data_IF_809019386594
#
_entry.id   IF_809019386594
#
_cell.length_a   1.000
_cell.length_b   1.000
_cell.length_c   1.000
_cell.angle_alpha   90.00
_cell.angle_beta   90.00
_cell.angle_gamma   90.00
#
_symmetry.space_group_name_H-M   'P 1'
#
loop_
_entity.id
_entity.type
_entity.pdbx_description
1 polymer ?
#
# COMPACT_ATOMS: atom_id res chain seq x y z
N UNK A 1 28.02 -44.72 13.45
CA UNK A 1 28.26 -44.07 11.88
C UNK A 1 28.52 -42.33 12.41
N UNK A 2 29.51 -42.14 12.15
CA UNK A 2 30.34 -40.90 12.44
C UNK A 2 29.25 -40.21 10.99
N UNK A 3 28.94 -38.88 11.43
CA UNK A 3 28.62 -38.10 10.25
C UNK A 3 30.06 -37.34 10.03
N UNK A 4 30.38 -37.79 8.37
CA UNK A 4 31.28 -36.71 7.98
C UNK A 4 31.55 -35.63 7.97
N UNK A 5 32.29 -34.89 8.72
CA UNK A 5 32.53 -33.02 9.10
C UNK A 5 32.38 -32.87 7.92
N UNK A 6 32.55 -32.88 6.56
CA UNK A 6 32.64 -32.44 5.66
C UNK A 6 30.66 -32.42 4.91
N UNK A 7 30.35 -32.72 5.35
CA UNK A 7 29.12 -33.16 4.02
C UNK A 7 27.82 -32.27 5.04
N UNK A 8 27.97 -31.62 6.50
CA UNK A 8 27.23 -30.52 6.86
C UNK A 8 27.93 -29.26 6.43
N UNK A 9 29.27 -28.87 6.04
CA UNK A 9 30.22 -27.54 5.87
C UNK A 9 29.34 -27.94 4.25
N UNK A 10 29.38 -28.84 3.38
CA UNK A 10 28.79 -28.44 1.69
C UNK A 10 26.95 -28.55 1.86
N UNK A 11 26.78 -29.11 2.63
CA UNK A 11 25.34 -28.87 2.62
C UNK A 11 25.29 -27.09 3.57
N UNK A 12 25.82 -26.68 4.06
CA UNK A 12 25.94 -25.07 4.53
C UNK A 12 26.20 -24.45 3.68
N UNK A 13 27.22 -25.01 2.74
CA UNK A 13 28.17 -23.79 1.72
C UNK A 13 26.73 -23.70 0.73
N UNK A 14 26.20 -24.90 0.20
CA UNK A 14 25.04 -24.66 -0.96
C UNK A 14 23.50 -23.73 0.05
N UNK A 15 23.30 -24.10 0.35
CA UNK A 15 22.13 -23.25 2.09
C UNK A 15 22.80 -21.55 1.32
N UNK A 16 24.17 -21.52 1.96
CA UNK A 16 24.57 -20.04 1.37
C UNK A 16 24.48 -19.90 0.01
N UNK A 17 24.60 -20.26 -0.84
CA UNK A 17 24.91 -20.33 -2.18
C UNK A 17 23.51 -19.52 -2.98
N UNK A 18 22.38 -20.60 -2.44
CA UNK A 18 20.85 -20.29 -2.70
C UNK A 18 20.49 -19.33 -2.44
N UNK A 19 21.09 -17.72 -1.78
CA UNK A 19 20.89 -16.99 -1.08
C UNK A 19 21.04 -14.92 -1.83
N UNK A 20 21.86 -16.23 -2.93
CA UNK A 20 21.71 -15.19 -4.30
C UNK A 20 20.48 -14.72 -5.42
N UNK A 21 19.35 -14.35 -5.10
CA UNK A 21 18.16 -14.37 -5.17
C UNK A 21 18.40 -12.38 -5.08
N UNK A 22 19.07 -12.00 -6.37
CA UNK A 22 18.47 -10.68 -6.98
C UNK A 22 17.09 -9.94 -6.62
N UNK A 23 17.39 -8.71 -5.37
CA UNK A 23 16.18 -8.57 -4.65
C UNK A 23 15.92 -7.14 -5.71
N UNK A 24 14.79 -7.71 -6.60
CA UNK A 24 14.31 -6.56 -7.81
C UNK A 24 13.01 -6.10 -6.91
N UNK A 25 13.22 -5.01 -6.09
CA UNK A 25 12.67 -3.69 -6.03
C UNK A 25 12.19 -3.01 -7.06
N UNK A 26 10.45 -2.35 -7.41
CA UNK A 26 10.37 -1.25 -8.26
C UNK A 26 11.22 0.00 -7.57
N UNK A 27 11.31 0.47 -8.52
CA UNK A 27 11.77 2.16 -8.07
C UNK A 27 10.59 2.78 -7.92
N UNK A 28 10.36 3.66 -6.98
CA UNK A 28 9.16 4.28 -6.55
C UNK A 28 9.89 5.49 -7.26
N UNK A 29 8.47 6.26 -7.40
CA UNK A 29 8.55 7.63 -7.90
C UNK A 29 9.38 8.92 -7.33
N UNK A 30 10.21 9.53 -8.17
CA UNK A 30 10.94 10.65 -7.20
C UNK A 30 10.09 11.88 -6.97
N UNK A 31 10.12 12.34 -5.53
CA UNK A 31 8.92 13.23 -5.58
C UNK A 31 9.82 14.86 -5.28
N UNK A 32 9.78 15.61 -5.85
CA UNK A 32 10.11 17.03 -5.40
C UNK A 32 9.31 17.67 -4.09
N UNK A 33 9.55 17.34 -2.96
CA UNK A 33 9.13 17.92 -2.49
C UNK A 33 9.76 19.50 -1.83
N UNK A 34 8.97 20.47 -1.94
CA UNK A 34 9.93 21.73 -1.48
C UNK A 34 10.09 21.77 -0.03
N UNK A 35 11.31 21.74 -0.12
CA UNK A 35 12.30 21.76 1.61
C UNK A 35 12.19 23.35 1.59
N UNK A 36 12.64 23.41 3.22
CA UNK A 36 12.34 24.52 3.59
C UNK A 36 13.31 25.02 3.39
N UNK A 37 13.83 26.57 2.91
CA UNK A 37 15.16 27.01 2.67
C UNK A 37 16.34 26.98 3.05
N UNK A 38 16.29 26.34 4.63
CA UNK A 38 17.67 26.41 5.37
C UNK A 38 18.05 24.81 4.87
N UNK A 39 17.08 23.96 4.22
CA UNK A 39 17.67 22.48 3.86
C UNK A 39 17.64 21.78 2.53
N UNK A 40 17.68 23.31 1.79
CA UNK A 40 17.28 23.02 0.52
C UNK A 40 18.65 21.99 -0.31
N UNK A 41 19.56 22.58 0.16
CA UNK A 41 20.86 21.66 -0.38
C UNK A 41 21.06 20.26 0.42
N UNK A 42 20.45 19.57 1.28
CA UNK A 42 20.69 18.70 1.82
C UNK A 42 19.29 17.90 0.80
N UNK A 43 20.08 16.69 0.13
CA UNK A 43 19.75 15.79 -0.55
C UNK A 43 19.06 14.61 0.14
N UNK A 44 17.29 14.16 -0.25
CA UNK A 44 16.66 13.34 0.95
C UNK A 44 17.62 11.93 0.39
N UNK A 45 17.20 11.06 0.87
CA UNK A 45 17.39 9.62 0.85
C UNK A 45 16.54 9.04 -0.12
N UNK A 46 15.42 9.75 -0.25
CA UNK A 46 14.44 9.26 -0.94
C UNK A 46 14.85 9.36 -2.89
N UNK A 47 15.68 10.75 -2.71
CA UNK A 47 16.21 11.11 -3.57
C UNK A 47 17.57 10.92 -4.14
N UNK A 48 18.24 9.59 -3.10
CA UNK A 48 19.33 8.72 -3.54
C UNK A 48 19.17 7.63 -3.72
N UNK A 49 17.84 7.03 -4.09
CA UNK A 49 17.09 5.72 -4.34
C UNK A 49 17.63 5.08 -5.45
N UNK A 50 18.09 5.57 -6.79
CA UNK A 50 18.30 5.22 -7.91
C UNK A 50 20.34 5.17 -7.52
N UNK A 51 20.65 5.95 -7.08
CA UNK A 51 22.01 5.84 -6.73
C UNK A 51 22.12 4.66 -5.52
N UNK A 52 23.29 3.56 -6.16
CA UNK A 52 23.67 2.40 -5.08
C UNK A 52 22.93 1.45 -4.95
N UNK A 53 23.86 0.49 -4.53
CA UNK A 53 23.54 -1.05 -3.89
C UNK A 53 22.23 -1.01 -2.77
N UNK A 54 21.06 -1.33 -3.20
CA UNK A 54 20.17 -1.66 -1.50
C UNK A 54 20.41 -3.33 -1.18
N UNK A 55 21.24 -3.58 -0.71
CA UNK A 55 21.80 -4.61 0.27
C UNK A 55 20.83 -5.09 0.67
N UNK A 56 20.82 -6.21 1.64
CA UNK A 56 19.87 -6.82 2.24
C UNK A 56 19.99 -6.29 3.78
N UNK A 57 21.03 -6.23 4.36
CA UNK A 57 21.14 -5.67 5.30
C UNK A 57 20.83 -3.99 5.71
N UNK A 58 20.92 -3.48 4.16
CA UNK A 58 20.42 -1.50 4.33
C UNK A 58 19.02 -2.28 4.59
N UNK A 59 18.08 -2.78 3.54
CA UNK A 59 17.01 -3.10 3.20
C UNK A 59 16.10 -3.25 4.65
N UNK A 60 17.07 -4.53 5.23
CA UNK A 60 16.57 -4.77 6.32
C UNK A 60 16.49 -3.68 7.59
N UNK A 61 17.37 -2.93 7.78
CA UNK A 61 17.54 -2.12 8.82
C UNK A 61 16.36 -1.03 8.72
N UNK A 62 16.26 -0.38 7.06
CA UNK A 62 15.34 0.41 6.84
C UNK A 62 14.29 -0.11 6.43
N UNK A 63 13.47 -0.62 6.31
CA UNK A 63 12.61 -1.33 6.33
C UNK A 63 12.01 -1.83 8.02
N UNK A 64 12.64 -2.27 8.54
CA UNK A 64 12.41 -2.43 10.33
C UNK A 64 12.22 -1.12 10.47
N UNK A 65 13.10 0.07 10.35
CA UNK A 65 13.13 1.72 10.98
C UNK A 65 11.39 1.94 10.47
N UNK A 66 11.46 2.10 8.82
CA UNK A 66 9.77 2.49 8.58
C UNK A 66 8.74 1.65 8.95
N UNK A 67 8.98 0.47 8.77
CA UNK A 67 7.65 0.09 9.70
C UNK A 67 7.63 0.45 10.74
N UNK A 68 8.30 0.43 12.37
CA UNK A 68 7.84 0.79 13.16
C UNK A 68 7.62 2.00 13.68
N UNK A 69 8.54 2.47 13.46
CA UNK A 69 8.37 4.43 13.32
C UNK A 69 7.56 5.06 12.16
N UNK A 70 7.39 4.83 11.41
CA UNK A 70 6.54 5.70 10.70
C UNK A 70 5.12 4.70 10.24
N UNK A 71 5.22 3.61 9.79
CA UNK A 71 4.04 3.13 9.37
C UNK A 71 2.82 2.74 10.71
N UNK A 72 3.50 1.73 11.61
CA UNK A 72 3.06 1.07 12.89
C UNK A 72 1.85 2.19 13.46
N UNK A 73 2.94 3.63 13.79
CA UNK A 73 2.30 4.57 14.05
C UNK A 73 1.71 5.00 13.89
N UNK A 74 1.35 6.05 12.05
CA UNK A 74 0.55 6.24 11.66
C UNK A 74 -0.56 5.07 11.61
N UNK A 75 -0.70 4.24 11.50
CA UNK A 75 -1.66 2.79 11.25
C UNK A 75 -2.71 3.41 12.36
N UNK A 76 -1.76 3.34 13.63
CA UNK A 76 -2.50 3.12 14.66
C UNK A 76 -3.67 3.92 14.80
N UNK A 77 -2.67 5.57 14.86
CA UNK A 77 -3.58 6.77 14.72
C UNK A 77 -4.57 6.61 13.96
N UNK A 78 -4.81 6.23 12.64
CA UNK A 78 -5.80 5.70 11.60
C UNK A 78 -6.81 4.95 12.43
N UNK A 79 -6.43 3.83 13.05
CA UNK A 79 -7.90 3.18 13.94
C UNK A 79 -8.07 4.00 15.05
N UNK A 80 -7.60 4.71 15.65
CA UNK A 80 -7.46 6.08 16.88
C UNK A 80 -8.61 6.60 16.76
N UNK A 81 -8.36 7.34 15.41
CA UNK A 81 -9.15 8.88 14.82
C UNK A 81 -10.55 7.81 14.72
N UNK A 82 -10.74 6.43 13.74
CA UNK A 82 -12.00 5.75 13.48
C UNK A 82 -12.70 5.12 14.69
N UNK A 83 -12.08 4.76 15.43
CA UNK A 83 -12.47 4.57 16.95
C UNK A 83 -13.25 5.62 17.56
N UNK A 84 -12.40 7.04 17.41
CA UNK A 84 -13.16 8.11 18.08
C UNK A 84 -14.22 8.53 17.75
N UNK A 85 -14.36 8.37 16.00
CA UNK A 85 -15.44 8.70 15.21
C UNK A 85 -16.62 7.52 15.37
N UNK A 86 -16.54 6.35 15.82
CA UNK A 86 -17.61 5.32 16.47
C UNK A 86 -17.96 5.71 17.77
N UNK A 87 -17.44 5.74 18.82
CA UNK A 87 -17.50 5.83 20.17
C UNK A 87 -18.15 7.29 20.14
N UNK A 88 -18.03 8.45 19.36
CA UNK A 88 -19.13 9.83 19.60
C UNK A 88 -20.61 9.18 18.62
N UNK A 89 -20.14 8.18 17.36
CA UNK A 89 -21.80 7.80 16.85
C UNK A 89 -23.02 7.40 17.53
N UNK A 90 -23.83 7.95 17.48
CA UNK A 90 -25.65 7.67 17.44
C UNK A 90 -26.40 7.37 16.39
N UNK A 91 -27.02 6.12 16.93
CA UNK A 91 -28.01 5.74 16.03
C UNK A 91 -29.10 6.84 16.57
N UNK A 92 -30.06 7.21 14.88
CA UNK A 92 -31.38 7.93 15.04
C UNK A 92 -32.16 6.40 14.56
N UNK A 93 -33.01 6.08 15.29
CA UNK A 93 -33.84 4.57 15.06
C UNK A 93 -34.81 5.08 14.22
N UNK A 94 -35.40 6.69 14.14
CA UNK A 94 -36.41 7.04 13.14
C UNK A 94 -36.41 7.23 11.62
N UNK A 95 -34.58 6.72 11.31
CA UNK A 95 -34.41 6.26 9.91
C UNK A 95 -33.76 5.28 9.65
N UNK A 96 -33.54 5.02 8.06
CA UNK A 96 -32.66 3.67 7.86
C UNK A 96 -31.14 3.97 8.60
N UNK A 97 -30.42 3.00 9.10
CA UNK A 97 -29.37 2.89 9.98
C UNK A 97 -28.48 3.41 8.60
N UNK A 98 -27.41 3.99 9.03
CA UNK A 98 -26.13 4.07 7.98
C UNK A 98 -25.45 2.83 7.84
N UNK A 99 -25.16 2.84 6.91
CA UNK A 99 -23.90 0.92 6.57
C UNK A 99 -22.67 1.10 7.47
N UNK A 100 -22.46 1.95 7.91
CA UNK A 100 -21.07 2.82 8.69
C UNK A 100 -21.46 3.37 9.68
N UNK A 101 -21.03 2.39 11.18
CA UNK A 101 -21.21 3.68 12.58
C UNK A 101 -20.51 4.40 13.07
N UNK A 102 -20.03 5.41 12.15
CA UNK A 102 -19.46 6.35 12.08
C UNK A 102 -19.37 8.07 10.62
N UNK A 103 -19.62 8.67 10.84
CA UNK A 103 -19.59 9.12 9.67
C UNK A 103 -18.37 9.79 9.27
N UNK A 104 -17.78 10.44 7.96
CA UNK A 104 -16.93 11.21 7.44
C UNK A 104 -16.76 12.73 8.05
N UNK A 105 -17.57 13.05 8.63
CA UNK A 105 -18.10 14.32 8.96
C UNK A 105 -17.42 14.68 10.52
N UNK A 106 -17.69 13.41 11.66
CA UNK A 106 -16.65 12.83 12.75
C UNK A 106 -15.59 13.18 12.24
N UNK A 107 -14.75 11.73 11.44
CA UNK A 107 -13.64 11.53 11.14
C UNK A 107 -12.91 12.79 10.91
N UNK A 108 -13.34 13.57 9.71
CA UNK A 108 -13.09 15.31 9.23
C UNK A 108 -12.62 15.86 10.24
N UNK A 109 -13.09 16.17 11.63
CA UNK A 109 -13.11 16.47 12.50
C UNK A 109 -12.37 16.65 13.22
N UNK A 110 -11.55 15.41 13.16
CA UNK A 110 -10.06 14.90 13.95
C UNK A 110 -8.71 15.77 13.08
N UNK A 111 -8.95 16.67 12.09
CA UNK A 111 -8.16 16.95 11.59
C UNK A 111 -6.72 16.88 11.78
N UNK A 112 -6.23 17.21 13.07
CA UNK A 112 -4.92 17.00 13.30
C UNK A 112 -4.29 16.34 13.73
N UNK A 113 -5.19 14.91 13.62
CA UNK A 113 -4.88 13.26 14.27
C UNK A 113 -4.43 12.83 12.87
N UNK A 114 -5.47 12.91 11.35
CA UNK A 114 -5.23 13.05 10.05
C UNK A 114 -3.97 13.93 9.85
N UNK A 115 -3.44 14.83 9.54
CA UNK A 115 -2.83 15.64 9.40
C UNK A 115 -1.33 15.27 9.74
N UNK A 116 -1.24 14.62 11.25
CA UNK A 116 0.01 13.69 11.65
C UNK A 116 0.15 12.57 11.14
N UNK A 117 -0.75 11.62 10.65
CA UNK A 117 -1.16 10.55 10.02
C UNK A 117 -0.07 11.00 8.67
N UNK A 118 -0.89 11.84 7.80
CA UNK A 118 -0.21 12.28 6.44
C UNK A 118 1.59 12.59 6.69
N UNK A 119 2.04 13.08 7.79
CA UNK A 119 3.20 14.22 8.34
C UNK A 119 3.93 12.57 8.21
N UNK A 120 3.85 11.47 9.03
CA UNK A 120 4.07 10.58 8.89
C UNK A 120 4.50 9.76 8.13
N UNK A 121 3.22 9.92 7.14
CA UNK A 121 3.45 8.88 5.88
C UNK A 121 4.77 9.46 4.92
N UNK A 122 4.42 11.03 4.50
CA UNK A 122 5.75 11.55 3.80
C UNK A 122 6.83 11.92 4.12
N UNK A 123 6.96 11.55 5.52
CA UNK A 123 8.41 11.73 5.75
C UNK A 123 9.01 10.27 6.24
N UNK A 124 8.33 9.61 6.18
CA UNK A 124 8.69 7.79 5.94
C UNK A 124 8.71 8.07 4.89
N UNK A 125 8.43 7.93 3.69
CA UNK A 125 8.71 7.80 2.58
C UNK A 125 9.90 8.72 1.95
N UNK A 126 10.04 10.27 2.31
CA UNK A 126 11.20 11.04 2.10
C UNK A 126 12.85 10.78 2.78
N UNK A 127 12.32 10.15 4.16
CA UNK A 127 13.59 9.73 4.82
C UNK A 127 14.26 8.32 4.13
N UNK A 128 13.55 7.58 3.84
CA UNK A 128 13.70 6.27 3.32
C UNK A 128 14.03 5.92 1.54
N UNK A 129 15.21 4.51 1.69
CA UNK A 129 14.51 4.03 0.08
C UNK A 129 13.66 3.83 -0.41
N UNK A 130 12.77 4.81 -1.43
CA UNK A 130 12.00 4.48 -2.33
C UNK A 130 11.88 2.74 -2.90
N UNK A 131 12.60 1.63 -2.35
CA UNK A 131 13.36 0.58 -2.89
C UNK A 131 12.45 -0.86 -1.58
N UNK A 132 12.03 0.33 -0.27
CA UNK A 132 11.66 -0.38 0.77
C UNK A 132 10.33 -1.06 0.76
N UNK A 133 9.97 -1.82 1.08
CA UNK A 133 8.78 -2.65 1.60
C UNK A 133 7.49 -2.30 1.77
N UNK A 134 7.48 -0.94 2.63
CA UNK A 134 6.89 -0.63 3.00
C UNK A 134 6.47 1.25 2.60
N UNK A 135 6.87 1.26 1.60
CA UNK A 135 6.18 2.41 0.79
C UNK A 135 5.23 2.81 -0.12
N UNK A 136 4.90 1.55 -0.48
CA UNK A 136 3.30 1.71 -0.92
C UNK A 136 2.49 1.39 0.28
N UNK A 137 2.49 0.84 1.12
CA UNK A 137 2.01 1.21 2.62
C UNK A 137 1.84 2.31 3.01
N UNK A 138 3.00 3.22 3.42
CA UNK A 138 3.12 4.76 3.49
C UNK A 138 1.90 6.00 3.09
N UNK A 139 1.67 5.37 0.99
CA UNK A 139 1.29 5.82 -0.20
C UNK A 139 -0.68 5.37 0.54
N UNK A 140 -0.30 4.18 0.86
CA UNK A 140 -1.67 3.76 1.10
C UNK A 140 -2.84 4.71 2.53
N UNK A 141 -1.71 4.61 3.56
CA UNK A 141 -2.01 5.84 4.91
C UNK A 141 -2.50 6.85 4.42
N UNK A 142 -1.49 7.67 3.81
CA UNK A 142 -1.70 9.20 3.10
C UNK A 142 -2.71 9.41 1.99
N UNK A 143 -3.56 8.49 1.49
CA UNK A 143 -4.52 7.92 0.36
C UNK A 143 -5.66 8.31 1.45
N UNK A 144 -5.70 7.53 2.66
CA UNK A 144 -6.63 7.01 3.79
C UNK A 144 -6.83 8.45 4.36
N UNK A 145 -5.93 9.13 5.03
CA UNK A 145 -6.12 9.96 5.57
C UNK A 145 -6.81 11.42 4.74
N UNK A 146 -6.73 11.40 3.53
CA UNK A 146 -7.07 12.46 2.92
C UNK A 146 -8.62 11.75 2.43
N UNK A 147 -9.41 10.46 2.52
CA UNK A 147 -10.32 9.97 2.25
C UNK A 147 -11.29 10.71 3.51
N UNK A 148 -10.52 10.10 4.59
CA UNK A 148 -11.47 10.94 5.79
C UNK A 148 -11.18 12.01 6.41
N UNK A 149 -10.21 12.63 5.85
CA UNK A 149 -10.73 14.83 5.48
C UNK A 149 -11.34 15.03 4.77
N UNK A 150 -12.19 13.97 3.77
CA UNK A 150 -13.55 14.28 2.75
C UNK A 150 -12.37 14.33 1.76
N UNK A 151 -11.21 14.83 1.43
CA UNK A 151 -10.15 15.58 0.14
C UNK A 151 -10.07 14.42 -0.76
N UNK A 152 -11.63 13.83 -1.35
CA UNK A 152 -11.50 12.94 -2.16
C UNK A 152 -10.79 13.20 -3.59
N UNK A 153 -10.96 13.94 -4.10
CA UNK A 153 -9.70 14.14 -5.27
C UNK A 153 -8.07 14.07 -5.02
N UNK A 154 -8.04 14.48 -3.66
CA UNK A 154 -6.61 14.13 -3.57
C UNK A 154 -6.36 12.48 -2.76
N UNK A 155 -7.41 12.01 -2.37
CA UNK A 155 -7.64 10.78 -2.00
C UNK A 155 -7.06 9.88 -3.32
N UNK A 156 -8.21 9.90 -3.97
CA UNK A 156 -8.13 9.45 -5.36
C UNK A 156 -7.18 9.55 -6.47
N UNK A 157 -6.42 10.69 -6.67
CA UNK A 157 -5.20 11.09 -7.18
C UNK A 157 -4.17 10.19 -6.30
N UNK A 158 -3.99 9.62 -5.33
CA UNK A 158 -2.90 8.82 -4.03
C UNK A 158 -3.35 8.09 -4.37
N UNK A 159 -4.26 7.00 -4.60
CA UNK A 159 -4.86 5.60 -4.78
C UNK A 159 -4.32 5.45 -6.47
N UNK A 160 -4.76 6.18 -7.60
CA UNK A 160 -4.60 5.88 -8.89
C UNK A 160 -2.98 6.18 -8.86
N UNK A 161 -2.42 6.95 -8.15
CA UNK A 161 -0.61 6.95 -8.35
C UNK A 161 -0.34 5.43 -7.59
N UNK A 162 -0.79 4.99 -6.35
CA UNK A 162 -0.14 3.74 -5.88
C UNK A 162 -0.73 2.89 -7.26
N UNK A 163 -1.80 2.46 -7.60
CA UNK A 163 -2.22 1.46 -8.45
C UNK A 163 -0.84 1.80 -9.84
N UNK A 164 -0.94 2.59 -10.49
CA UNK A 164 0.27 2.98 -11.56
C UNK A 164 1.35 3.00 -11.38
N UNK A 165 2.27 3.47 -9.89
CA UNK A 165 3.61 3.20 -10.22
C UNK A 165 4.24 2.06 -9.46
N UNK A 166 3.12 0.98 -8.40
CA UNK A 166 3.86 -0.58 -8.03
C UNK A 166 3.03 -1.48 -9.13
N UNK A 167 2.53 -1.19 -9.85
CA UNK A 167 2.32 -1.80 -11.17
C UNK A 167 3.16 -2.86 -12.06
N UNK A 168 2.91 -4.20 -12.09
CA UNK A 168 4.30 -5.16 -12.19
C UNK A 168 4.79 -4.67 -13.79
N UNK A 169 5.85 -4.75 -13.86
CA UNK A 169 6.73 -4.14 -14.93
C UNK A 169 7.81 -5.04 -15.51
N UNK A 170 8.14 -5.37 -16.49
CA UNK A 170 8.90 -6.05 -17.19
C UNK A 170 9.96 -5.83 -16.92
N UNK A 171 10.57 -7.03 -17.66
CA UNK A 171 12.23 -7.21 -17.08
C UNK A 171 13.16 -5.54 -17.81
N UNK A 172 12.46 -5.23 -18.66
CA UNK A 172 12.85 -3.98 -20.22
C UNK A 172 12.42 -2.98 -19.59
N UNK A 173 11.73 -2.71 -18.19
CA UNK A 173 11.43 -1.93 -17.33
C UNK A 173 9.59 -1.29 -18.00
N UNK A 174 9.58 -1.64 -19.32
CA UNK A 174 7.91 -1.49 -19.94
C UNK A 174 6.61 -1.70 -18.70
N UNK A 175 5.15 -1.40 -18.51
CA UNK A 175 4.43 -1.55 -18.21
C UNK A 175 3.89 -2.87 -19.02
N UNK A 176 3.16 -4.08 -17.96
CA UNK A 176 3.14 -5.14 -18.49
C UNK A 176 1.60 -4.99 -19.34
N UNK A 177 1.56 -5.29 -20.68
CA UNK A 177 0.11 -4.61 -21.42
C UNK A 177 -0.89 -5.36 -20.69
N UNK A 178 -2.06 -4.86 -20.39
CA UNK A 178 -3.41 -5.32 -20.07
C UNK A 178 -3.97 -5.53 -21.43
N UNK A 179 -4.59 -7.03 -21.46
CA UNK A 179 -4.87 -7.16 -22.98
C UNK A 179 -4.50 -8.42 -23.60
N UNK A 180 -3.04 -8.64 -23.53
CA UNK A 180 -2.37 -10.04 -24.32
C UNK A 180 -1.30 -10.57 -23.51
N UNK A 181 -1.93 -12.25 -23.88
CA UNK A 181 -1.71 -13.44 -23.39
C UNK A 181 -0.07 -13.21 -23.56
N UNK A 182 0.43 -12.82 -24.48
CA UNK A 182 1.90 -12.60 -24.92
C UNK A 182 2.88 -12.43 -23.95
N UNK A 183 2.51 -11.80 -22.73
CA UNK A 183 3.71 -11.48 -21.59
C UNK A 183 3.75 -12.21 -20.60
N UNK A 184 2.88 -13.15 -19.97
CA UNK A 184 2.69 -14.07 -19.15
C UNK A 184 2.01 -13.52 -18.42
N UNK A 185 1.32 -12.18 -18.74
CA UNK A 185 0.20 -11.64 -17.63
C UNK A 185 -1.43 -12.01 -18.32
N UNK A 186 -2.20 -12.31 -17.33
CA UNK A 186 -3.50 -12.47 -17.69
C UNK A 186 -4.14 -11.19 -18.60
N UNK A 187 -4.62 -11.66 -19.63
CA UNK A 187 -5.28 -10.53 -20.59
C UNK A 187 -6.43 -9.45 -19.52
N UNK A 188 -6.22 -10.38 -18.88
CA UNK A 188 -8.37 -9.79 -18.14
C UNK A 188 -7.72 -8.98 -16.70
N UNK A 189 -6.32 -9.02 -16.40
CA UNK A 189 -6.17 -8.46 -14.67
C UNK A 189 -5.95 -7.75 -15.10
N UNK A 190 -6.00 -6.73 -13.86
CA UNK A 190 -5.87 -5.38 -13.28
C UNK A 190 -5.13 -5.13 -12.04
N UNK A 191 -5.27 -6.79 -11.40
CA UNK A 191 -5.21 -7.06 -9.81
C UNK A 191 -3.70 -6.87 -9.75
N UNK A 192 -2.16 -7.22 -9.19
CA UNK A 192 -1.53 -7.62 -8.94
C UNK A 192 -1.89 -9.27 -8.17
N UNK A 193 -0.87 -10.35 -8.50
CA UNK A 193 -1.27 -11.52 -7.60
C UNK A 193 0.10 -11.26 -6.93
N UNK A 194 -0.13 -11.61 -5.51
CA UNK A 194 0.29 -12.12 -4.10
C UNK A 194 1.52 -12.60 -4.38
N UNK A 195 2.97 -12.54 -4.27
CA UNK A 195 3.90 -13.29 -3.95
C UNK A 195 3.35 -14.25 -3.09
N UNK A 196 3.89 -15.57 -3.36
CA UNK A 196 3.36 -16.71 -2.67
C UNK A 196 4.60 -17.42 -1.76
N UNK A 197 5.62 -16.46 -1.51
CA UNK A 197 6.68 -16.80 -0.08
C UNK A 197 6.07 -16.85 1.42
N UNK A 198 5.92 -17.73 1.97
CA UNK A 198 5.65 -18.51 3.04
C UNK A 198 6.31 -16.93 4.22
N UNK A 199 7.67 -17.17 4.52
CA UNK A 199 8.27 -16.13 5.17
C UNK A 199 7.96 -14.42 4.70
N UNK A 200 7.87 -14.20 3.57
CA UNK A 200 7.29 -12.86 2.96
C UNK A 200 6.21 -12.63 3.36
N UNK A 201 5.30 -12.99 3.76
CA UNK A 201 3.84 -13.22 4.03
C UNK A 201 3.53 -13.28 5.87
N UNK A 202 4.44 -13.61 6.16
CA UNK A 202 5.32 -13.67 7.64
C UNK A 202 5.34 -12.32 8.14
N UNK A 203 6.82 -12.05 7.72
CA UNK A 203 7.77 -10.68 8.39
C UNK A 203 7.28 -9.56 7.22
N UNK A 204 6.20 -9.49 6.38
CA UNK A 204 5.89 -8.23 5.29
C UNK A 204 4.64 -7.93 5.25
N UNK A 205 4.30 -6.47 5.31
CA UNK A 205 2.78 -7.03 4.91
C UNK A 205 2.50 -7.21 3.48
N UNK A 206 1.69 -7.41 2.93
CA UNK A 206 1.63 -7.65 1.60
C UNK A 206 1.55 -6.14 0.64
N UNK A 207 1.66 -6.01 -0.69
CA UNK A 207 2.01 -4.82 -0.75
C UNK A 207 0.36 -4.17 -1.46
N UNK A 208 -0.04 -2.72 -1.14
CA UNK A 208 -0.90 -1.81 -1.10
C UNK A 208 -1.77 -1.69 -2.28
N UNK A 209 -1.01 -2.31 -3.47
CA UNK A 209 -2.35 -2.24 -4.65
C UNK A 209 -3.49 -2.26 -4.64
N UNK A 210 -3.15 -3.36 -4.25
CA UNK A 210 -4.89 -4.13 -4.56
C UNK A 210 -5.64 -3.09 -3.61
N UNK A 211 -5.24 -2.96 -2.28
CA UNK A 211 -6.04 -2.30 -1.22
C UNK A 211 -6.48 -1.07 -2.13
N UNK A 212 -5.59 0.21 -2.34
CA UNK A 212 -5.81 1.05 -3.23
C UNK A 212 -6.91 1.14 -4.13
N UNK A 213 -6.85 -0.22 -4.92
CA UNK A 213 -8.16 -0.13 -5.85
C UNK A 213 -9.72 -0.03 -5.34
N UNK A 214 -9.82 -1.03 -3.62
CA UNK A 214 -10.75 -0.95 -2.89
C UNK A 214 -10.69 0.73 -2.68
N UNK A 215 -9.70 1.85 -2.03
CA UNK A 215 -9.92 2.64 -1.75
C UNK A 215 -10.18 3.76 -2.09
N UNK A 216 -10.40 3.63 -4.03
CA UNK A 216 -10.61 4.32 -5.05
C UNK A 216 -12.17 3.82 -4.68
N UNK A 217 -12.58 2.61 -4.90
CA UNK A 217 -14.23 2.73 -4.89
C UNK A 217 -14.89 3.16 -4.00
N UNK A 218 -14.31 3.32 -2.72
CA UNK A 218 -14.78 3.73 -1.30
C UNK A 218 -14.63 5.25 -2.09
N UNK A 219 -13.69 6.20 -2.55
CA UNK A 219 -14.00 7.53 -2.76
C UNK A 219 -15.23 7.85 -4.39
N UNK A 220 -14.92 7.09 -5.10
CA UNK A 220 -16.14 6.89 -6.08
C UNK A 220 -17.59 6.98 -5.32
N UNK A 221 -17.77 5.90 -4.49
CA UNK A 221 -18.74 6.27 -3.60
C UNK A 221 -18.78 7.00 -2.64
N UNK A 222 -18.06 7.72 -1.81
CA UNK A 222 -18.60 9.00 -1.25
C UNK A 222 -18.48 10.34 -1.95
N UNK A 223 -18.12 10.05 -3.27
CA UNK A 223 -18.29 10.92 -4.59
C UNK A 223 -19.66 11.06 -5.57
N UNK A 224 -20.51 9.79 -4.89
CA UNK A 224 -21.79 10.07 -5.99
C UNK A 224 -21.28 9.18 -7.10
N UNK A 225 -20.40 8.55 -7.51
CA UNK A 225 -19.76 8.21 -8.60
C UNK A 225 -20.02 6.88 -8.96
N UNK A 226 -21.59 6.40 -8.79
CA UNK A 226 -21.85 5.06 -9.16
C UNK A 226 -21.34 4.30 -9.78
N UNK A 227 -21.53 4.92 -10.99
CA UNK A 227 -21.03 3.89 -12.40
C UNK A 227 -19.90 3.96 -12.44
N UNK A 228 -18.50 4.64 -11.94
CA UNK A 228 -17.14 4.48 -11.99
C UNK A 228 -17.13 3.69 -10.47
N UNK A 229 -17.46 3.22 -9.68
CA UNK A 229 -17.38 2.15 -8.45
C UNK A 229 -17.84 1.03 -9.08
N UNK A 230 -19.70 0.94 -9.95
CA UNK A 230 -19.74 -0.10 -10.38
C UNK A 230 -18.75 -1.10 -11.08
N UNK A 231 -18.09 -0.12 -12.21
CA UNK A 231 -17.33 -0.70 -13.10
C UNK A 231 -16.18 -1.22 -12.57
N UNK A 232 -15.41 -0.55 -11.46
CA UNK A 232 -14.13 -1.03 -10.83
C UNK A 232 -14.54 -2.54 -10.01
N UNK A 233 -16.00 -2.17 -9.38
CA UNK A 233 -16.42 -3.60 -8.52
C UNK A 233 -16.60 -4.78 -9.46
N UNK A 234 -16.78 -4.66 -10.57
CA UNK A 234 -17.09 -5.67 -11.46
C UNK A 234 -15.93 -6.33 -12.12
N UNK A 235 -15.17 -5.39 -12.53
CA UNK A 235 -13.53 -5.71 -12.65
C UNK A 235 -13.01 -6.85 -11.90
N UNK A 236 -12.71 -6.32 -10.70
CA UNK A 236 -11.96 -6.95 -9.18
C UNK A 236 -12.58 -8.26 -9.29
N UNK A 237 -13.90 -8.09 -8.79
CA UNK A 237 -14.85 -9.68 -9.08
C UNK A 237 -14.19 -10.40 -9.84
N UNK A 238 -14.26 -9.91 -11.64
CA UNK A 238 -14.45 -11.02 -12.37
C UNK A 238 -12.66 -11.21 -11.97
N UNK A 239 -11.64 -10.59 -11.71
CA UNK A 239 -10.30 -10.91 -11.73
C UNK A 239 -9.72 -11.94 -11.12
N UNK A 240 -9.08 -12.63 -12.21
CA UNK A 240 -8.28 -13.97 -11.15
C UNK A 240 -7.15 -13.86 -10.61
N UNK A 241 -6.47 -12.79 -10.17
CA UNK A 241 -5.60 -12.86 -10.01
C UNK A 241 -5.62 -11.72 -8.12
N UNK A 242 -7.20 -11.02 -8.38
CA UNK A 242 -7.54 -10.59 -6.86
C UNK A 242 -7.48 -11.16 -5.99
N UNK A 243 -6.16 -10.62 -4.82
CA UNK A 243 -6.15 -11.69 -3.74
C UNK A 243 -7.68 -12.11 -2.76
N UNK A 244 -7.27 -13.12 -2.35
CA UNK A 244 -8.53 -13.75 -1.81
C UNK A 244 -8.46 -12.68 0.01
N UNK A 245 -7.64 -11.98 0.35
CA UNK A 245 -7.73 -11.76 1.59
C UNK A 245 -8.60 -10.41 1.58
N UNK A 246 -9.04 -9.69 -0.12
CA UNK A 246 -9.48 -8.49 -0.14
C UNK A 246 -10.90 -8.53 -0.15
N UNK A 247 -11.27 -9.87 -0.58
CA UNK A 247 -12.55 -9.86 -1.09
C UNK A 247 -14.06 -9.69 -0.30
N UNK A 248 -13.53 -9.58 1.13
CA UNK A 248 -14.64 -9.37 2.21
C UNK A 248 -14.80 -7.96 1.97
N UNK A 249 -13.56 -6.88 1.63
CA UNK A 249 -13.29 -5.58 1.43
C UNK A 249 -14.02 -5.10 -0.20
N UNK A 250 -13.91 -5.88 -0.62
CA UNK A 250 -14.48 -5.60 -2.10
C UNK A 250 -16.17 -6.07 -1.77
N UNK A 251 -16.28 -7.23 -1.39
CA UNK A 251 -18.02 -7.68 -0.88
C UNK A 251 -18.69 -6.04 -0.16
N UNK A 252 -17.82 -5.73 0.78
CA UNK A 252 -18.41 -4.47 1.58
C UNK A 252 -18.55 -3.66 1.19
N UNK A 253 -17.38 -2.94 0.07
CA UNK A 253 -17.90 -1.86 -0.73
C UNK A 253 -18.99 -2.04 -2.44
N UNK A 254 -19.15 -3.46 -2.33
CA UNK A 254 -20.19 -3.95 -3.09
C UNK A 254 -21.45 -3.48 -2.79
N UNK A 255 -21.71 -3.93 -1.45
CA UNK A 255 -22.98 -4.09 -0.44
C UNK A 255 -23.28 -2.42 -0.56
N UNK A 256 -22.30 -1.33 -0.13
CA UNK A 256 -22.42 -0.04 -0.21
C UNK A 256 -23.28 0.57 -1.17
N UNK A 257 -22.78 0.16 -1.98
CA UNK A 257 -23.31 1.00 -3.74
C UNK A 257 -24.83 0.46 -3.95
N UNK A 258 -24.87 -0.76 -3.01
CA UNK A 258 -26.62 -1.20 -3.23
C UNK A 258 -27.41 -0.75 -2.37
N UNK A 259 -27.20 0.09 -1.58
CA UNK A 259 -27.48 1.16 -0.71
C UNK A 259 -27.90 2.78 -0.84
#
# INVERSE_FOLDING_TARGET
MRPIRYTVTASLSLLLCLLGLQSSGQMGFAFNIKKPKEYDERVLRSEKSDQGKFGLPKRFMQNTVTHFNYYFNANNKLNEVLERAKETFRDDYSRLLPFYNYTLDATAGDSIQLDSITYKASSGIALHDLRGDWVDNLYLLWGASFYLQKKFDSAYLMFQFINYAFAPKEKDGYYLTIGSGRDGNSALSIATKGKKSIVKKLLSEPPSRNDAFIWQIRTFLAQDQFAEAASLIVTLKNDPAFPKRLQNDLHEVQALLVL
#
